data_IF_788369979558
#
_entry.id   IF_788369979558
#
_cell.length_a   1.000
_cell.length_b   1.000
_cell.length_c   1.000
_cell.angle_alpha   90.00
_cell.angle_beta   90.00
_cell.angle_gamma   90.00
#
_symmetry.space_group_name_H-M   'P 1'
#
loop_
_entity.id
_entity.type
_entity.pdbx_description
1 polymer ?
#
# COMPACT_ATOMS: atom_id res chain seq x y z
N UNK A 1 2.56 17.32 15.56
CA UNK A 1 2.24 16.19 15.87
C UNK A 1 3.31 15.51 16.54
N UNK A 2 2.63 14.79 17.53
CA UNK A 2 3.34 13.87 18.84
C UNK A 2 4.05 12.72 18.01
N UNK A 3 5.24 12.61 18.42
CA UNK A 3 5.85 11.21 17.78
C UNK A 3 4.83 10.23 17.52
N UNK A 4 4.13 10.04 18.68
CA UNK A 4 2.99 8.71 18.90
C UNK A 4 2.14 9.09 17.84
N UNK A 5 1.76 10.34 17.29
CA UNK A 5 0.33 10.70 16.37
C UNK A 5 1.16 10.23 15.17
N UNK A 6 2.38 10.44 14.70
CA UNK A 6 3.46 10.12 13.75
C UNK A 6 3.54 8.41 13.29
N UNK A 7 4.11 8.22 14.39
CA UNK A 7 3.74 6.57 14.35
C UNK A 7 2.83 5.78 13.41
N UNK A 8 1.56 6.25 14.67
CA UNK A 8 0.44 5.65 14.25
C UNK A 8 -0.16 6.22 12.81
N UNK A 9 -0.15 7.39 12.25
CA UNK A 9 -0.44 7.80 11.10
C UNK A 9 0.51 7.02 10.07
N UNK A 10 1.85 6.46 10.40
CA UNK A 10 2.73 5.67 9.38
C UNK A 10 2.44 4.37 9.34
N UNK A 11 1.86 3.57 10.36
CA UNK A 11 1.39 2.44 10.45
C UNK A 11 -0.12 2.10 9.71
N UNK A 12 -1.23 3.53 9.93
CA UNK A 12 -2.23 3.49 8.95
C UNK A 12 -1.95 3.63 7.60
N UNK A 13 -1.18 4.40 7.09
CA UNK A 13 -0.43 4.16 5.73
C UNK A 13 0.43 2.93 4.95
N UNK A 14 0.94 1.86 6.16
CA UNK A 14 1.35 1.26 5.72
C UNK A 14 0.40 -0.30 5.54
N UNK A 15 -0.76 0.28 6.84
CA UNK A 15 -1.48 -0.83 6.48
C UNK A 15 -2.44 -0.66 5.30
N UNK A 16 -2.86 0.57 4.51
CA UNK A 16 -3.78 1.14 3.41
C UNK A 16 -2.63 0.72 1.89
N UNK A 17 -1.38 0.53 1.89
CA UNK A 17 -0.61 -0.04 1.23
C UNK A 17 -0.52 -1.54 1.02
N UNK A 18 -0.17 -2.04 1.75
CA UNK A 18 -0.89 -3.70 2.12
C UNK A 18 -1.83 -3.96 1.67
N UNK A 19 -3.64 -3.63 2.21
CA UNK A 19 -4.51 -3.54 1.14
C UNK A 19 -4.74 -2.90 0.25
N UNK A 20 -3.90 -1.99 -0.72
CA UNK A 20 -4.37 -1.61 -1.84
C UNK A 20 -3.59 -2.94 -3.06
N UNK A 21 -2.07 -3.14 -2.75
CA UNK A 21 -1.57 -3.95 -3.04
C UNK A 21 -2.12 -5.79 -3.30
N UNK A 22 -2.38 -6.38 -2.09
CA UNK A 22 -3.92 -7.39 -1.97
C UNK A 22 -4.42 -7.30 -3.29
N UNK A 23 -5.28 -6.18 -2.96
CA UNK A 23 -6.35 -5.94 -3.85
C UNK A 23 -5.95 -6.00 -5.40
N UNK A 24 -4.78 -4.61 -5.40
CA UNK A 24 -4.34 -4.56 -7.33
C UNK A 24 -3.80 -6.47 -7.58
N UNK A 25 -3.57 -7.25 -7.07
CA UNK A 25 -2.80 -8.47 -7.26
C UNK A 25 -4.51 -9.28 -7.39
N UNK A 26 -5.15 -9.29 -6.44
CA UNK A 26 -6.74 -9.81 -7.12
C UNK A 26 -6.67 -9.56 -8.62
N UNK A 27 -6.87 -8.21 -8.69
CA UNK A 27 -7.51 -8.12 -9.89
C UNK A 27 -6.37 -8.14 -11.16
N UNK A 28 -5.33 -8.57 -11.21
CA UNK A 28 -4.17 -9.33 -11.84
C UNK A 28 -4.26 -10.42 -11.63
N UNK A 29 -4.37 -11.32 -11.15
CA UNK A 29 -4.87 -13.13 -10.85
C UNK A 29 -6.34 -13.09 -11.63
N UNK A 30 -7.39 -12.16 -11.53
CA UNK A 30 -8.87 -11.88 -12.24
C UNK A 30 -8.69 -11.47 -13.95
N UNK A 31 -6.73 -11.10 -14.67
CA UNK A 31 -6.73 -11.30 -15.56
C UNK A 31 -5.92 -12.57 -16.11
N UNK A 32 -5.37 -12.98 -15.53
CA UNK A 32 -4.54 -14.11 -15.96
C UNK A 32 -5.16 -15.51 -15.98
N UNK A 33 -6.22 -15.79 -15.09
CA UNK A 33 -7.22 -16.78 -15.04
C UNK A 33 -8.21 -17.08 -16.37
N UNK A 34 -7.73 -18.40 -17.42
CA UNK A 34 -8.11 -18.74 -18.17
C UNK A 34 -9.91 -18.57 -17.98
N UNK A 35 -10.93 -17.86 -18.94
CA UNK A 35 -12.00 -18.73 -18.96
C UNK A 35 -12.75 -17.99 -20.23
N UNK A 36 -13.50 -19.07 -20.67
CA UNK A 36 -14.39 -19.56 -22.03
C UNK A 36 -15.44 -17.91 -22.12
N UNK A 37 -15.51 -17.17 -21.64
CA UNK A 37 -16.65 -16.34 -21.17
C UNK A 37 -15.85 -14.64 -21.46
N UNK A 38 -14.48 -14.31 -21.21
CA UNK A 38 -13.73 -13.37 -20.97
C UNK A 38 -13.87 -11.90 -22.18
N UNK A 39 -14.61 -11.12 -22.19
CA UNK A 39 -14.68 -9.99 -23.11
C UNK A 39 -13.25 -9.35 -23.09
N UNK A 40 -12.11 -8.70 -24.11
CA UNK A 40 -11.42 -8.25 -24.08
C UNK A 40 -11.49 -6.61 -23.26
N UNK A 41 -12.44 -6.15 -22.98
CA UNK A 41 -12.78 -4.88 -22.37
C UNK A 41 -13.08 -5.11 -20.83
N UNK A 42 -13.51 -6.49 -20.32
CA UNK A 42 -13.32 -6.88 -19.17
C UNK A 42 -11.78 -7.03 -18.07
N UNK A 43 -10.88 -7.53 -19.24
CA UNK A 43 -9.47 -7.94 -19.02
C UNK A 43 -8.89 -6.61 -19.14
N UNK A 44 -9.14 -5.09 -19.70
CA UNK A 44 -8.33 -4.01 -20.06
C UNK A 44 -8.72 -3.55 -18.67
N UNK A 45 -10.35 -3.35 -18.19
CA UNK A 45 -10.84 -2.66 -16.71
C UNK A 45 -9.50 -3.38 -16.02
N UNK A 46 -9.93 -4.51 -15.51
CA UNK A 46 -9.13 -5.04 -14.43
C UNK A 46 -7.90 -4.80 -14.58
N UNK A 47 -7.33 -5.18 -15.85
CA UNK A 47 -5.28 -4.81 -16.29
C UNK A 47 -4.99 -2.97 -15.77
N UNK A 48 -6.24 -2.47 -15.90
CA UNK A 48 -6.26 -0.54 -15.66
C UNK A 48 -6.64 -0.61 -13.80
N UNK A 49 -7.15 -1.39 -13.66
CA UNK A 49 -7.86 -1.73 -12.09
C UNK A 49 -6.21 -1.82 -11.22
N UNK A 50 -5.91 -3.19 -11.78
CA UNK A 50 -4.61 -3.52 -11.22
C UNK A 50 -3.50 -2.66 -10.98
N UNK A 51 -3.19 -1.90 -11.95
CA UNK A 51 -2.26 -0.98 -12.19
C UNK A 51 -2.36 0.24 -11.26
N UNK A 52 -3.99 0.69 -11.16
CA UNK A 52 -4.11 2.27 -10.52
C UNK A 52 -4.16 1.68 -9.03
N UNK A 53 -4.15 0.56 -8.57
CA UNK A 53 -4.17 0.07 -7.34
C UNK A 53 -2.89 -0.33 -7.04
N UNK A 54 -1.76 -1.06 -7.59
CA UNK A 54 -0.41 -1.19 -7.53
C UNK A 54 0.49 0.64 -6.84
N UNK A 55 -0.10 1.51 -7.92
CA UNK A 55 1.02 3.20 -8.21
C UNK A 55 0.03 3.52 -6.69
N UNK A 56 -0.94 3.45 -6.21
CA UNK A 56 -1.87 3.59 -5.09
C UNK A 56 -0.91 2.86 -3.72
N UNK A 57 -0.65 2.08 -3.92
CA UNK A 57 0.13 1.22 -2.93
C UNK A 57 1.49 1.90 -2.53
N UNK A 58 1.82 1.95 -3.77
CA UNK A 58 3.81 2.64 -3.74
C UNK A 58 3.62 3.37 -3.61
N UNK A 59 2.16 4.84 -3.70
CA UNK A 59 2.50 5.87 -3.10
C UNK A 59 2.25 5.64 -1.37
N UNK A 60 1.60 5.09 -0.87
CA UNK A 60 1.47 5.08 0.58
C UNK A 60 2.09 4.41 1.39
N UNK A 61 3.53 3.22 0.51
CA UNK A 61 4.13 2.57 0.92
C UNK A 61 5.48 3.99 1.14
N UNK A 62 5.47 4.85 0.25
CA UNK A 62 6.52 6.15 0.30
C UNK A 62 6.05 7.03 1.60
N UNK A 63 4.93 7.27 1.33
CA UNK A 63 4.91 7.99 2.40
C UNK A 63 4.72 7.44 3.45
N UNK A 64 4.39 5.93 4.19
CA UNK A 64 4.72 5.51 5.61
C UNK A 64 6.24 5.43 5.37
N UNK A 65 7.07 4.94 4.71
CA UNK A 65 8.65 5.31 4.65
C UNK A 65 8.97 6.77 4.79
N UNK A 66 8.67 8.17 4.59
CA UNK A 66 8.72 9.04 4.50
C UNK A 66 8.59 9.39 6.06
N UNK A 67 7.23 9.16 6.84
CA UNK A 67 6.71 9.29 7.92
C UNK A 67 7.81 8.56 9.37
N UNK A 68 7.87 7.25 8.54
CA UNK A 68 9.55 6.38 9.32
C UNK A 68 10.85 7.28 9.53
N UNK A 69 11.20 7.88 8.53
CA UNK A 69 12.58 8.83 8.27
C UNK A 69 12.17 9.60 9.72
N UNK A 70 11.10 10.62 9.51
CA UNK A 70 11.04 11.53 10.66
C UNK A 70 10.82 10.50 12.05
N UNK A 71 10.63 9.94 12.09
CA UNK A 71 10.26 9.11 13.60
C UNK A 71 12.28 8.69 14.12
N UNK A 72 12.77 8.29 12.77
CA UNK A 72 14.27 8.11 13.72
C UNK A 72 14.95 9.36 13.70
N UNK A 73 15.00 10.20 13.42
CA UNK A 73 15.12 12.16 13.48
C UNK A 73 14.94 12.33 14.98
N UNK A 74 14.03 11.46 16.29
CA UNK A 74 13.77 11.92 17.30
C UNK A 74 14.08 10.70 17.98
N UNK A 75 14.23 10.80 19.65
CA UNK A 75 14.58 9.61 20.75
C UNK A 75 13.10 9.03 20.84
N UNK A 76 11.86 9.73 21.13
CA UNK A 76 10.98 9.12 21.08
C UNK A 76 10.54 8.28 19.94
N UNK A 77 10.63 8.91 18.59
CA UNK A 77 10.52 7.80 17.68
C UNK A 77 11.17 7.08 17.54
N UNK A 78 12.23 6.98 17.94
CA UNK A 78 13.33 5.74 17.87
C UNK A 78 12.95 4.64 18.65
N UNK A 79 12.57 4.93 19.95
CA UNK A 79 12.10 3.80 20.42
C UNK A 79 10.54 3.38 20.57
N UNK A 80 9.52 3.77 20.11
CA UNK A 80 8.68 3.52 19.52
C UNK A 80 8.77 2.34 18.03
N UNK A 81 10.09 2.93 17.65
CA UNK A 81 9.85 2.10 16.13
C UNK A 81 11.13 0.69 16.92
N UNK A 82 11.60 0.59 18.04
CA UNK A 82 12.10 -0.54 18.62
C UNK A 82 11.63 -1.24 19.86
N UNK A 83 10.40 -0.57 19.62
CA UNK A 83 9.45 -1.71 20.64
C UNK A 83 8.49 -2.54 19.85
N UNK A 84 8.56 -2.94 18.97
CA UNK A 84 8.29 -3.72 17.60
C UNK A 84 8.75 -5.15 17.72
#
# INVERSE_FOLDING_TARGET
MDAKQLYDKMLDFKQYAIVLLAVGVFFYLGTIIPSETKVMTDIYIATGASVSFLAGSVSFFSISNKLRNQLIETEEGQELLMKK
#
